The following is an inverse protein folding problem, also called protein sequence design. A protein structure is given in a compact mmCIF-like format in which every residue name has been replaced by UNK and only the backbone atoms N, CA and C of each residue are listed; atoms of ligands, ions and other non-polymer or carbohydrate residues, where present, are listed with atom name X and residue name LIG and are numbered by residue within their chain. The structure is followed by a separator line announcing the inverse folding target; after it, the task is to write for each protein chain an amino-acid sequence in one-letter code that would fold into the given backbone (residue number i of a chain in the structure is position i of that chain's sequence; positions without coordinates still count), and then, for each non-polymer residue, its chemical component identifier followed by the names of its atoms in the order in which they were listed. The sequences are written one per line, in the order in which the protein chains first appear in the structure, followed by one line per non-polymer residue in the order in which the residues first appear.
data_IF_202044944278
#
_entry.id   IF_202044944278
#
_cell.length_a   1.000
_cell.length_b   1.000
_cell.length_c   1.000
_cell.angle_alpha   90.00
_cell.angle_beta   90.00
_cell.angle_gamma   90.00
#
_symmetry.space_group_name_H-M   'P 1'
#
loop_
_entity.id
_entity.type
_entity.pdbx_description
1 polymer ?
#
# COMPACT_ATOMS: atom_id res chain seq x y z
N UNK A 1 -14.03 51.13 12.63
CA UNK A 1 -12.94 50.55 11.75
C UNK A 1 -13.35 49.21 13.07
N UNK A 2 -13.22 48.18 13.00
CA UNK A 2 -13.50 46.74 13.43
C UNK A 2 -12.40 45.84 13.35
N UNK A 3 -11.37 45.96 14.55
CA UNK A 3 -10.06 45.31 14.43
C UNK A 3 -10.38 43.83 14.51
N UNK A 4 -10.31 43.03 13.38
CA UNK A 4 -10.31 41.29 13.56
C UNK A 4 -9.05 40.81 14.00
N UNK A 5 -9.36 40.43 15.72
CA UNK A 5 -8.35 39.81 16.67
C UNK A 5 -7.54 38.34 15.27
N UNK A 6 -6.79 38.47 15.96
CA UNK A 6 -5.98 36.76 14.58
C UNK A 6 -6.44 35.72 15.52
N UNK A 7 -7.28 34.57 14.81
CA UNK A 7 -7.39 33.62 15.65
C UNK A 7 -6.57 32.57 15.98
N UNK A 8 -6.20 32.32 16.89
CA UNK A 8 -5.27 31.40 17.83
C UNK A 8 -5.54 30.00 16.90
N UNK A 9 -4.44 29.63 16.17
CA UNK A 9 -4.87 28.54 15.70
C UNK A 9 -4.47 26.96 16.35
N UNK A 10 -5.72 26.14 16.72
CA UNK A 10 -5.22 25.35 17.59
C UNK A 10 -4.01 24.42 16.91
N UNK A 11 -3.07 23.27 17.73
CA UNK A 11 -1.81 22.72 17.38
C UNK A 11 -2.42 21.76 17.11
N UNK A 12 -2.54 20.91 15.87
CA UNK A 12 -3.12 19.63 15.27
C UNK A 12 -2.38 18.83 15.77
N UNK A 13 -2.53 17.72 16.44
CA UNK A 13 -1.86 16.86 16.81
C UNK A 13 -2.46 15.54 15.46
N UNK A 14 -1.51 14.90 14.95
CA UNK A 14 -1.79 13.73 13.64
C UNK A 14 -0.89 12.27 14.43
N UNK A 15 -1.97 11.74 14.86
CA UNK A 15 -1.33 10.24 15.44
C UNK A 15 -1.77 8.84 14.10
N UNK A 16 -1.26 8.24 14.38
CA UNK A 16 -1.06 7.31 13.59
C UNK A 16 -2.46 6.41 13.49
N UNK A 17 -3.35 6.67 12.98
CA UNK A 17 -4.91 6.05 12.79
C UNK A 17 -4.35 3.92 12.69
N UNK A 18 -4.13 3.49 14.01
CA UNK A 18 -4.32 2.20 13.31
C UNK A 18 -5.32 1.85 13.17
N UNK A 19 -5.95 1.62 11.67
CA UNK A 19 -7.18 0.20 11.59
C UNK A 19 -7.23 -0.50 11.70
N UNK A 20 -8.25 -0.83 12.43
CA UNK A 20 -8.39 -2.55 12.92
C UNK A 20 -9.00 -2.82 11.83
N UNK A 21 -8.02 -4.31 11.64
CA UNK A 21 -7.92 -5.25 10.12
C UNK A 21 -9.70 -6.03 10.59
N UNK A 22 -10.03 -6.10 9.44
CA UNK A 22 -11.37 -7.03 9.74
C UNK A 22 -10.94 -8.31 9.52
N UNK A 23 -11.66 -9.48 9.96
CA UNK A 23 -11.28 -10.41 9.94
C UNK A 23 -11.06 -11.37 8.76
N UNK A 24 -11.65 -10.87 7.59
CA UNK A 24 -11.39 -11.24 5.95
C UNK A 24 -9.97 -10.76 5.84
N UNK A 25 -9.64 -9.22 6.13
CA UNK A 25 -8.24 -8.63 5.96
C UNK A 25 -7.12 -9.83 6.46
N UNK A 26 -7.01 -9.70 7.45
CA UNK A 26 -6.36 -10.53 7.92
C UNK A 26 -6.28 -12.06 7.87
N UNK A 27 -7.44 -12.70 7.23
CA UNK A 27 -6.95 -13.92 6.64
C UNK A 27 -6.74 -13.94 5.72
N UNK A 28 -6.90 -12.59 4.67
CA UNK A 28 -6.10 -12.71 3.31
C UNK A 28 -4.59 -12.33 3.24
N UNK A 29 -4.69 -11.31 4.23
CA UNK A 29 -2.67 -11.39 4.68
C UNK A 29 -2.54 -12.46 5.06
N UNK A 30 -2.60 -13.20 5.88
CA UNK A 30 -1.90 -14.33 6.28
C UNK A 30 -2.18 -15.58 5.45
N UNK A 31 -3.07 -15.48 4.60
CA UNK A 31 -3.14 -17.19 3.76
C UNK A 31 -2.47 -16.61 2.15
N UNK A 32 -2.35 -15.05 1.72
CA UNK A 32 -1.83 -14.91 0.76
C UNK A 32 -0.70 -14.44 0.69
N UNK A 33 0.76 -14.03 1.64
CA UNK A 33 1.44 -12.95 2.11
C UNK A 33 2.64 -14.17 1.11
N UNK A 34 2.45 -15.17 1.70
CA UNK A 34 3.65 -16.22 0.99
C UNK A 34 3.18 -16.40 -0.41
N UNK A 35 2.15 -15.71 -1.03
CA UNK A 35 2.45 -16.39 -2.74
C UNK A 35 2.61 -14.66 -2.93
N UNK A 36 2.43 -13.28 -2.68
CA UNK A 36 2.19 -12.09 -3.32
C UNK A 36 2.63 -10.83 -2.12
N UNK A 37 3.19 -11.23 -1.00
CA UNK A 37 4.00 -10.27 0.06
C UNK A 37 5.68 -10.59 -0.06
N UNK A 38 6.31 -9.44 -0.15
CA UNK A 38 7.59 -9.53 0.35
C UNK A 38 7.98 -8.74 1.07
N UNK A 39 9.12 -9.61 1.32
CA UNK A 39 9.95 -9.30 2.87
C UNK A 39 10.57 -8.35 3.01
N UNK A 40 10.54 -7.18 3.76
CA UNK A 40 11.71 -6.28 3.94
C UNK A 40 13.33 -7.10 4.14
N UNK A 41 13.99 -6.89 3.25
CA UNK A 41 15.54 -7.42 3.22
C UNK A 41 16.48 -5.76 2.82
N UNK A 42 17.75 -6.04 3.46
CA UNK A 42 18.41 -4.55 2.99
C UNK A 42 19.21 -4.61 1.31
N UNK A 43 19.47 -5.80 0.95
CA UNK A 43 19.52 -6.29 -0.17
C UNK A 43 18.74 -5.62 -1.02
N UNK A 44 19.07 -5.16 -2.54
CA UNK A 44 18.27 -4.95 -3.52
C UNK A 44 17.17 -5.89 -4.02
N UNK A 45 16.48 -5.93 -4.52
CA UNK A 45 15.36 -7.38 -5.35
C UNK A 45 15.97 -7.45 -6.26
N UNK A 46 16.04 -8.46 -6.59
CA UNK A 46 16.08 -9.07 -8.28
C UNK A 46 13.98 -9.08 -8.26
N UNK A 47 13.71 -7.90 -9.17
CA UNK A 47 12.53 -8.31 -10.18
C UNK A 47 12.34 -9.59 -10.57
N UNK A 48 13.26 -9.54 -11.64
CA UNK A 48 13.04 -10.95 -12.57
C UNK A 48 12.63 -11.86 -12.23
N UNK A 49 13.65 -12.12 -10.98
CA UNK A 49 13.51 -13.12 -10.32
C UNK A 49 11.94 -13.76 -9.45
N UNK A 50 11.69 -12.26 -9.37
CA UNK A 50 10.30 -12.53 -8.00
C UNK A 50 9.28 -12.44 -9.09
N UNK A 51 9.16 -12.07 -9.92
CA UNK A 51 8.05 -11.84 -10.94
C UNK A 51 8.20 -13.27 -11.99
N UNK A 52 9.45 -13.80 -12.13
CA UNK A 52 9.79 -15.12 -12.99
C UNK A 52 10.03 -14.64 -14.67
N UNK A 53 10.03 -13.58 -14.78
CA UNK A 53 9.76 -13.13 -16.02
C UNK A 53 10.65 -11.55 -16.35
N UNK A 54 11.56 -11.39 -17.36
CA UNK A 54 11.62 -10.10 -17.62
C UNK A 54 10.50 -9.13 -18.40
N UNK A 55 10.06 -8.14 -17.57
CA UNK A 55 8.82 -7.50 -18.31
C UNK A 55 8.83 -6.10 -17.78
N UNK A 56 8.22 -4.81 -17.87
CA UNK A 56 8.46 -3.37 -17.41
C UNK A 56 7.92 -3.57 -16.09
N UNK A 57 8.49 -2.68 -15.48
CA UNK A 57 8.04 -2.72 -13.94
C UNK A 57 7.43 -0.81 -13.27
N UNK A 58 6.78 -1.13 -12.53
CA UNK A 58 5.73 -0.23 -11.91
C UNK A 58 5.37 -0.19 -10.72
N UNK A 59 5.98 0.70 -9.91
CA UNK A 59 5.97 1.01 -8.19
C UNK A 59 5.18 1.76 -7.94
N UNK A 60 4.06 1.29 -7.36
CA UNK A 60 2.77 2.34 -6.91
C UNK A 60 3.14 2.54 -5.16
N UNK A 61 3.87 3.84 -4.48
CA UNK A 61 4.03 4.01 -3.46
C UNK A 61 2.63 4.54 -2.82
N UNK A 62 1.82 3.95 -1.49
CA UNK A 62 0.77 4.33 -0.73
C UNK A 62 -0.48 3.91 -1.70
N UNK A 63 -0.12 2.74 -2.20
CA UNK A 63 -1.40 2.06 -2.50
C UNK A 63 -2.69 2.17 -1.99
N UNK A 64 -2.69 2.36 -0.70
CA UNK A 64 -4.40 2.66 0.19
C UNK A 64 -4.52 1.52 0.21
N UNK A 65 -6.12 0.98 -0.10
CA UNK A 65 -6.53 -0.30 -0.31
C UNK A 65 -6.05 -1.34 -1.94
N UNK A 66 -5.37 -0.63 -2.90
CA UNK A 66 -4.92 -1.51 -3.70
C UNK A 66 -5.86 -1.25 -4.79
N UNK A 67 -6.71 -0.66 -5.18
CA UNK A 67 -7.71 -0.90 -6.17
C UNK A 67 -7.38 -0.35 -7.76
N UNK A 68 -7.02 0.81 -7.31
CA UNK A 68 -5.77 1.34 -8.59
C UNK A 68 -4.90 0.61 -8.51
N UNK A 69 -3.62 -0.07 -7.96
CA UNK A 69 -2.76 -1.05 -8.38
C UNK A 69 -3.29 -2.21 -8.85
N UNK A 70 -4.67 -2.74 -8.12
CA UNK A 70 -5.36 -4.53 -8.92
C UNK A 70 -5.44 -4.33 -9.96
N UNK A 71 -6.62 -3.14 -10.21
CA UNK A 71 -6.95 -2.57 -12.00
C UNK A 71 -5.73 -2.82 -12.58
N UNK A 72 -4.66 -1.50 -12.20
CA UNK A 72 -3.98 -1.36 -13.58
C UNK A 72 -3.25 -2.79 -14.17
N UNK A 73 -2.61 -3.70 -12.95
CA UNK A 73 -2.06 -4.88 -13.21
C UNK A 73 -3.27 -5.88 -13.98
N UNK A 74 -4.49 -5.34 -13.67
CA UNK A 74 -5.65 -6.46 -14.90
C UNK A 74 -5.85 -6.17 -16.03
N UNK A 75 -5.45 -4.54 -16.18
CA UNK A 75 -5.35 -4.13 -17.59
C UNK A 75 -3.85 -3.82 -18.45
N UNK A 76 -2.75 -4.01 -17.72
CA UNK A 76 -1.78 -4.23 -18.61
C UNK A 76 -1.05 -5.28 -17.66
N UNK A 77 -1.22 -6.54 -18.52
CA UNK A 77 -0.60 -7.85 -18.24
C UNK A 77 0.91 -8.26 -18.87
N UNK A 78 1.20 -7.36 -19.23
CA UNK A 78 2.55 -7.48 -19.81
C UNK A 78 3.16 -6.93 -19.01
N UNK A 79 3.23 -5.99 -18.11
CA UNK A 79 4.11 -5.43 -16.64
C UNK A 79 4.03 -5.82 -15.53
N UNK A 80 4.54 -5.55 -14.76
CA UNK A 80 4.72 -6.13 -13.81
C UNK A 80 4.94 -5.12 -12.28
N UNK A 81 3.67 -5.34 -11.63
CA UNK A 81 3.76 -4.31 -10.26
C UNK A 81 3.56 -4.46 -8.64
N UNK A 82 4.39 -3.58 -8.46
CA UNK A 82 4.74 -3.68 -6.65
C UNK A 82 4.72 -2.52 -6.31
N UNK A 83 3.83 -2.78 -5.27
CA UNK A 83 2.81 -2.20 -4.20
C UNK A 83 3.65 -1.94 -3.14
N UNK A 84 4.00 -0.72 -2.24
CA UNK A 84 4.22 -0.49 -1.29
C UNK A 84 3.02 0.63 -0.44
N UNK A 85 2.76 -0.28 1.03
CA UNK A 85 1.90 0.63 1.72
C UNK A 85 2.44 -0.15 3.14
N UNK A 86 2.11 1.20 4.22
CA UNK A 86 2.31 0.75 5.36
C UNK A 86 1.30 0.57 6.57
N UNK A 87 0.21 1.03 5.83
CA UNK A 87 -1.42 0.67 6.93
C UNK A 87 -1.57 -1.09 6.29
N UNK A 88 -1.63 -1.37 7.38
CA UNK A 88 -2.10 -3.11 7.21
C UNK A 88 -3.11 -3.28 6.68
N UNK A 89 -4.18 -2.75 7.00
CA UNK A 89 -5.67 -2.80 6.67
C UNK A 89 -5.51 -2.69 5.17
N UNK A 90 -4.81 -1.84 4.24
CA UNK A 90 -5.02 -1.27 2.72
C UNK A 90 -4.31 -2.49 2.53
N UNK A 91 -2.63 -3.18 2.79
CA UNK A 91 -2.33 -4.45 2.27
C UNK A 91 -3.63 -5.74 2.39
N UNK A 92 -4.44 -5.64 3.74
CA UNK A 92 -5.18 -6.46 3.58
C UNK A 92 -6.34 -6.69 2.90
N UNK A 93 -6.66 -5.47 2.51
CA UNK A 93 -7.82 -5.29 1.48
C UNK A 93 -7.22 -5.61 0.04
N UNK A 94 -6.22 -5.21 -0.32
CA UNK A 94 -5.18 -5.41 -1.56
C UNK A 94 -5.73 -7.00 -2.14
N UNK A 95 -5.55 -7.68 -1.30
CA UNK A 95 -5.55 -8.92 -1.44
C UNK A 95 -6.78 -10.13 -1.19
N UNK A 96 -7.85 -9.29 -1.10
CA UNK A 96 -9.55 -9.80 -1.32
C UNK A 96 -9.74 -9.92 -2.64
#
# INVERSE_FOLDING_TARGET
MTESQPTRRSIRSFVRRTGRMTPAQNRARTELWPLFGLEYAEETLDLDSIFGRTAGKILEIGFGNGESLVLAATEDPDSDFLGIEVHEPGVGHCML
#
